data_IF_993475689778
#
_entry.id   IF_993475689778
#
_cell.length_a   1.000
_cell.length_b   1.000
_cell.length_c   1.000
_cell.angle_alpha   90.00
_cell.angle_beta   90.00
_cell.angle_gamma   90.00
#
_symmetry.space_group_name_H-M   'P 1'
#
loop_
_entity.id
_entity.type
_entity.pdbx_description
1 polymer ?
#
# COMPACT_ATOMS: atom_id res chain seq x y z
N UNK A 1 15.17 -1.21 -10.49
CA UNK A 1 14.53 0.07 -12.03
C UNK A 1 14.93 1.12 -11.17
N UNK A 2 15.54 2.37 -12.39
CA UNK A 2 15.84 3.64 -11.93
C UNK A 2 14.07 4.43 -11.89
N UNK A 3 14.01 5.30 -10.57
CA UNK A 3 13.17 5.81 -10.83
C UNK A 3 12.94 6.87 -11.72
N UNK A 4 11.34 6.92 -12.23
CA UNK A 4 10.75 7.94 -13.00
C UNK A 4 10.75 9.46 -12.53
N UNK A 5 11.35 10.11 -13.19
CA UNK A 5 11.46 11.31 -13.28
C UNK A 5 9.97 12.08 -13.79
N UNK A 6 9.13 11.98 -12.80
CA UNK A 6 8.00 12.80 -13.20
C UNK A 6 7.88 14.03 -12.95
N UNK A 7 6.76 14.94 -13.75
CA UNK A 7 6.47 15.95 -13.71
C UNK A 7 5.34 16.81 -12.82
N UNK A 8 5.34 16.17 -12.17
CA UNK A 8 3.86 16.13 -11.35
C UNK A 8 2.53 15.66 -12.28
N UNK A 9 2.64 15.29 -13.54
CA UNK A 9 1.12 14.70 -14.23
C UNK A 9 1.11 13.18 -14.17
N UNK A 10 -0.38 13.06 -14.88
CA UNK A 10 -0.65 11.40 -14.87
C UNK A 10 1.36 10.92 -15.72
N UNK A 11 1.94 9.80 -14.88
CA UNK A 11 2.69 9.56 -15.00
C UNK A 11 2.02 7.29 -15.43
N UNK A 12 3.22 6.87 -16.20
CA UNK A 12 3.05 5.31 -16.77
C UNK A 12 2.97 4.51 -15.68
N UNK A 13 3.39 5.06 -14.21
CA UNK A 13 3.14 4.17 -13.30
C UNK A 13 2.03 3.82 -12.65
N UNK A 14 0.98 5.12 -12.93
CA UNK A 14 -0.66 4.98 -12.85
C UNK A 14 -1.03 4.09 -13.55
N UNK A 15 -0.89 3.76 -14.93
CA UNK A 15 -1.67 3.02 -15.78
C UNK A 15 -2.00 1.26 -14.81
N UNK A 16 -3.09 1.26 -14.78
CA UNK A 16 -3.05 -0.24 -14.45
C UNK A 16 -3.59 -1.09 -16.40
N UNK A 17 -2.72 -2.11 -15.46
CA UNK A 17 -2.63 -3.20 -16.95
C UNK A 17 -3.68 -3.96 -17.16
N UNK A 18 -3.82 -4.06 -18.05
CA UNK A 18 -5.19 -4.70 -19.07
C UNK A 18 -6.04 -6.06 -18.57
N UNK A 19 -4.65 -7.17 -18.04
CA UNK A 19 -5.05 -8.15 -17.24
C UNK A 19 -5.71 -7.84 -15.86
N UNK A 20 -5.48 -7.23 -15.05
CA UNK A 20 -6.13 -6.88 -13.73
C UNK A 20 -7.76 -6.12 -13.27
N UNK A 21 -8.28 -7.08 -13.16
CA UNK A 21 -9.94 -6.83 -12.47
C UNK A 21 -10.00 -6.46 -11.71
N UNK A 22 -9.01 -6.68 -10.37
CA UNK A 22 -9.02 -6.13 -9.16
C UNK A 22 -7.69 -5.71 -8.39
N UNK A 23 -8.16 -5.35 -6.84
CA UNK A 23 -7.09 -5.33 -6.39
C UNK A 23 -6.02 -6.21 -5.88
N UNK A 24 -6.21 -7.72 -5.93
CA UNK A 24 -5.85 -8.55 -6.32
C UNK A 24 -4.37 -8.52 -7.38
N UNK A 25 -5.22 -8.49 -8.15
CA UNK A 25 -4.31 -8.40 -9.60
C UNK A 25 -2.96 -7.31 -9.38
N UNK A 26 -3.27 -6.30 -9.10
CA UNK A 26 -2.42 -5.22 -8.78
C UNK A 26 -1.44 -4.98 -7.14
N UNK A 27 -2.38 -6.08 -6.43
CA UNK A 27 -0.93 -6.68 -5.49
C UNK A 27 0.07 -7.04 -5.66
N UNK A 28 -0.33 -8.49 -6.46
CA UNK A 28 0.40 -9.40 -7.35
C UNK A 28 1.58 -8.77 -8.40
N UNK A 29 0.86 -7.83 -8.53
CA UNK A 29 1.42 -7.04 -9.98
C UNK A 29 2.68 -6.16 -9.52
N UNK A 30 2.83 -5.69 -8.53
CA UNK A 30 3.43 -4.89 -7.96
C UNK A 30 4.27 -5.23 -7.22
N UNK A 31 3.75 -6.94 -6.60
CA UNK A 31 4.69 -7.55 -5.76
C UNK A 31 4.59 -6.90 -4.18
N UNK A 32 2.98 -6.63 -4.09
CA UNK A 32 3.52 -5.57 -2.26
C UNK A 32 3.27 -6.79 -1.58
N UNK A 33 3.74 -6.57 -0.49
CA UNK A 33 3.70 -7.06 0.77
C UNK A 33 2.51 -7.64 1.48
N UNK A 34 2.36 -8.41 2.45
CA UNK A 34 1.27 -8.63 3.18
C UNK A 34 0.55 -7.19 3.78
N UNK A 35 1.57 -6.22 4.31
CA UNK A 35 1.19 -5.15 4.94
C UNK A 35 0.72 -4.02 3.71
N UNK A 36 1.45 -3.69 2.79
CA UNK A 36 0.84 -3.05 1.67
C UNK A 36 0.00 -3.42 1.36
N UNK A 37 -0.32 -4.61 0.98
CA UNK A 37 -1.58 -5.12 0.07
C UNK A 37 -2.99 -4.82 1.03
N UNK A 38 -2.89 -4.96 2.44
CA UNK A 38 -3.92 -4.88 3.54
C UNK A 38 -3.97 -2.85 3.54
N UNK A 39 -2.94 -2.23 3.43
CA UNK A 39 -3.23 -0.94 3.77
C UNK A 39 -3.57 -0.22 2.10
N UNK A 40 -3.16 -1.07 0.84
CA UNK A 40 -3.88 -0.82 -0.20
C UNK A 40 -5.33 -0.74 -0.30
N UNK A 41 -5.87 -2.15 0.21
CA UNK A 41 -7.38 -2.63 -0.01
C UNK A 41 -8.07 -1.81 1.32
N UNK A 42 -6.95 -1.22 2.45
CA UNK A 42 -7.86 -0.82 3.25
C UNK A 42 -8.17 1.35 2.97
N UNK A 43 -7.48 1.67 2.15
CA UNK A 43 -7.40 2.95 1.09
C UNK A 43 -8.93 2.44 -0.04
N UNK A 44 -8.31 1.74 -0.60
CA UNK A 44 -9.54 1.80 -1.71
C UNK A 44 -11.69 1.26 -0.81
N UNK A 45 -11.40 0.84 -0.21
CA UNK A 45 -12.59 0.73 0.41
C UNK A 45 -13.12 1.50 1.80
N UNK A 46 -12.31 2.50 1.47
CA UNK A 46 -12.47 3.45 2.74
C UNK A 46 -13.82 3.84 3.98
N UNK A 47 -14.02 3.40 4.31
CA UNK A 47 -15.63 3.78 5.35
C UNK A 47 -16.88 2.86 3.91
N UNK A 48 -16.46 2.56 2.71
CA UNK A 48 -17.72 1.21 2.85
C UNK A 48 -17.80 -0.20 3.28
N UNK A 49 -16.94 -0.31 4.06
CA UNK A 49 -16.69 -2.04 4.87
C UNK A 49 -17.99 -1.95 5.98
N UNK A 50 -18.69 -2.86 5.59
CA UNK A 50 -19.97 -2.87 7.13
C UNK A 50 -19.90 -3.28 8.59
N UNK A 51 -19.71 -2.90 9.46
CA UNK A 51 -19.41 -3.33 10.72
C UNK A 51 -17.88 -2.58 10.86
N UNK A 52 -17.53 -1.83 9.99
CA UNK A 52 -16.11 -1.14 10.22
C UNK A 52 -16.69 0.34 10.18
N UNK A 53 -15.68 1.39 11.25
CA UNK A 53 -15.66 2.50 11.00
C UNK A 53 -14.67 3.45 10.14
N UNK A 54 -14.57 4.20 9.41
CA UNK A 54 -13.40 4.97 8.97
C UNK A 54 -12.26 5.16 9.62
N UNK A 55 -12.66 5.34 10.89
CA UNK A 55 -11.92 5.45 12.10
C UNK A 55 -11.11 3.89 12.61
N UNK A 56 -11.35 2.91 11.92
CA UNK A 56 -11.38 1.41 11.97
C UNK A 56 -9.88 1.45 10.57
N UNK A 57 -10.68 1.69 9.84
CA UNK A 57 -9.71 1.74 8.65
C UNK A 57 -8.08 2.53 8.75
N UNK A 58 -8.20 4.03 9.15
CA UNK A 58 -6.92 4.72 9.67
C UNK A 58 -6.40 3.43 10.71
N UNK A 59 -6.93 3.28 11.83
CA UNK A 59 -6.17 2.05 12.65
C UNK A 59 -5.42 1.10 11.95
N UNK A 60 -6.05 0.28 10.95
CA UNK A 60 -5.54 -0.80 10.36
C UNK A 60 -4.28 0.09 9.65
N UNK A 61 -4.51 1.22 8.87
CA UNK A 61 -3.20 1.44 7.81
C UNK A 61 -1.94 1.89 9.05
N UNK A 62 -2.34 2.39 9.68
CA UNK A 62 -1.21 2.77 10.87
C UNK A 62 -0.55 1.73 11.41
N UNK A 63 -1.22 0.46 11.64
CA UNK A 63 -0.61 -0.73 11.99
C UNK A 63 0.10 -1.10 11.02
N UNK A 64 -0.35 -1.64 9.80
CA UNK A 64 0.37 -2.01 8.87
C UNK A 64 1.74 -1.21 8.27
N UNK A 65 1.43 0.20 8.27
CA UNK A 65 2.77 1.24 8.43
C UNK A 65 3.89 1.17 9.19
N UNK A 66 3.50 1.12 10.44
CA UNK A 66 4.73 1.09 11.24
C UNK A 66 5.48 -0.40 11.44
N UNK A 67 4.42 -1.30 11.40
CA UNK A 67 4.96 -2.99 10.56
C UNK A 67 6.31 -2.39 9.55
N UNK A 68 5.50 -2.03 8.10
CA UNK A 68 7.19 -1.74 7.15
C UNK A 68 7.66 -1.18 7.85
N UNK A 69 7.35 0.08 8.81
CA UNK A 69 8.56 0.69 9.11
C UNK A 69 9.81 0.33 9.83
N UNK A 70 8.96 -0.38 10.84
CA UNK A 70 10.32 -1.79 11.53
C UNK A 70 10.54 -2.66 10.38
N UNK A 71 10.43 -3.15 9.63
CA UNK A 71 11.14 -4.15 8.54
C UNK A 71 12.29 -2.99 8.23
N UNK A 72 11.89 -2.20 7.65
CA UNK A 72 12.60 -1.45 7.25
C UNK A 72 14.16 -0.69 7.76
N UNK A 73 13.70 -0.56 9.27
CA UNK A 73 14.44 -0.39 10.23
C UNK A 73 15.45 -1.33 10.67
N UNK A 74 15.22 -2.66 10.49
CA UNK A 74 15.56 -4.08 11.05
C UNK A 74 16.99 -4.13 9.51
N UNK A 75 16.47 -4.03 8.07
CA UNK A 75 16.66 -4.02 7.10
C UNK A 75 18.39 -3.03 6.94
N UNK A 76 18.17 -1.25 7.47
CA UNK A 76 19.04 -0.64 7.76
C UNK A 76 19.75 -0.60 9.25
N UNK A 77 19.37 -1.69 9.69
CA UNK A 77 20.24 -1.61 11.25
C UNK A 77 20.30 -0.66 12.01
N UNK A 78 19.28 -0.06 11.87
CA UNK A 78 18.20 0.60 12.92
C UNK A 78 17.82 0.66 14.09
N UNK A 79 18.10 1.49 15.13
CA UNK A 79 17.49 0.78 16.62
C UNK A 79 15.96 1.18 16.58
N UNK A 80 15.27 0.21 16.96
CA UNK A 80 13.87 0.47 16.65
C UNK A 80 13.49 1.84 18.36
N UNK A 81 12.69 2.55 17.79
CA UNK A 81 12.41 4.19 18.22
C UNK A 81 11.81 3.41 19.30
#
# INVERSE_FOLDING_TARGET
>A
MAAVKSDGGSSSYYNIPSFAVDLGDLIEFKKMSFNFGNIFKACYRFGEKDGTSKRYDLKKIIYFAERELAILDREEGKAPE
#
